data_IF_505178762053
#
_entry.id   IF_505178762053
#
_cell.length_a   1.000
_cell.length_b   1.000
_cell.length_c   1.000
_cell.angle_alpha   90.00
_cell.angle_beta   90.00
_cell.angle_gamma   90.00
#
_symmetry.space_group_name_H-M   'P 1'
#
loop_
_entity.id
_entity.type
_entity.pdbx_description
1 polymer ?
#
# COMPACT_ATOMS: atom_id res chain seq x y z
N UNK A 1 -0.89 0.61 45.71
CA UNK A 1 -1.49 -0.50 44.86
C UNK A 1 -1.15 0.96 43.70
N UNK A 2 -0.57 0.63 43.18
CA UNK A 2 0.12 1.48 41.91
C UNK A 2 -0.39 0.71 40.93
N UNK A 3 -1.68 1.15 39.78
CA UNK A 3 -1.68 0.52 39.04
C UNK A 3 -0.63 1.22 37.67
N UNK A 4 -0.53 -0.29 36.57
CA UNK A 4 0.29 0.04 35.57
C UNK A 4 -0.54 0.82 34.53
N UNK A 5 0.23 2.14 34.04
CA UNK A 5 -0.06 2.68 33.32
C UNK A 5 0.06 1.89 31.98
N UNK A 6 -1.34 1.67 31.09
CA UNK A 6 -0.95 1.17 30.20
C UNK A 6 -0.25 1.81 29.09
N UNK A 7 0.92 0.88 28.36
CA UNK A 7 2.18 1.73 27.61
C UNK A 7 1.46 1.25 26.68
N UNK A 8 1.34 3.01 25.94
CA UNK A 8 0.59 3.02 24.27
C UNK A 8 1.74 2.34 23.74
N UNK A 9 1.15 1.43 22.66
CA UNK A 9 2.04 0.10 21.75
C UNK A 9 1.52 0.96 20.69
N UNK A 10 1.19 2.21 19.89
CA UNK A 10 1.01 2.49 19.03
C UNK A 10 2.31 2.45 17.96
N UNK A 11 2.64 0.88 17.75
CA UNK A 11 4.26 0.85 16.68
C UNK A 11 3.93 1.76 15.60
N UNK A 12 4.48 2.37 14.77
CA UNK A 12 4.72 3.47 13.86
C UNK A 12 3.64 2.75 12.83
N UNK A 13 2.34 2.94 12.86
CA UNK A 13 1.46 3.01 11.59
C UNK A 13 1.87 4.11 10.95
N UNK A 14 3.02 4.56 10.08
CA UNK A 14 3.46 5.88 10.00
C UNK A 14 4.51 5.87 8.39
N UNK A 15 3.71 6.26 7.68
CA UNK A 15 4.54 6.23 6.02
C UNK A 15 4.51 5.04 5.19
N UNK A 16 3.74 5.23 4.30
CA UNK A 16 3.82 4.07 3.05
C UNK A 16 5.51 4.66 2.37
N UNK A 17 5.96 3.32 2.28
CA UNK A 17 7.26 3.93 1.02
C UNK A 17 7.28 3.35 -0.16
N UNK A 18 8.17 3.98 -0.87
CA UNK A 18 7.75 3.76 -2.25
C UNK A 18 9.34 3.50 -2.50
N UNK A 19 9.70 2.07 -3.44
CA UNK A 19 10.41 1.44 -3.83
C UNK A 19 11.25 2.31 -4.58
N UNK A 20 12.23 2.10 -4.95
CA UNK A 20 12.86 3.01 -6.18
C UNK A 20 12.64 2.51 -7.65
N UNK A 21 11.88 1.40 -7.76
CA UNK A 21 11.50 0.71 -9.27
C UNK A 21 9.63 1.57 -9.16
N UNK A 22 8.90 1.69 -8.45
CA UNK A 22 8.00 2.34 -8.17
C UNK A 22 8.38 3.99 -8.25
N UNK A 23 8.76 4.97 -8.12
CA UNK A 23 9.74 6.42 -8.15
C UNK A 23 9.58 5.96 -9.48
N UNK A 24 10.75 5.64 -10.40
CA UNK A 24 10.74 5.79 -11.43
C UNK A 24 9.62 5.42 -12.49
N UNK A 25 9.06 4.26 -11.66
CA UNK A 25 7.37 4.01 -12.72
C UNK A 25 6.77 5.50 -12.75
N UNK A 26 6.47 5.78 -11.14
CA UNK A 26 5.42 6.84 -11.22
C UNK A 26 6.20 8.14 -12.14
N UNK A 27 6.96 8.74 -11.87
CA UNK A 27 7.79 9.64 -12.74
C UNK A 27 7.80 9.11 -14.16
N UNK A 28 7.99 8.27 -15.03
CA UNK A 28 7.75 7.69 -16.15
C UNK A 28 6.28 7.69 -16.50
N UNK A 29 5.73 7.72 -16.01
CA UNK A 29 3.71 7.84 -16.18
C UNK A 29 3.30 9.11 -16.01
N UNK A 30 3.98 10.00 -14.84
CA UNK A 30 3.30 10.66 -14.38
C UNK A 30 2.25 10.96 -13.66
N UNK A 31 2.64 9.71 -12.71
CA UNK A 31 1.46 9.09 -11.55
C UNK A 31 1.54 9.93 -10.50
N UNK A 32 0.81 10.32 -9.68
CA UNK A 32 0.83 11.52 -8.62
C UNK A 32 -0.31 10.94 -7.87
N UNK A 33 -0.11 11.02 -6.31
CA UNK A 33 -1.64 10.39 -5.53
C UNK A 33 -1.20 11.99 -4.82
N UNK A 34 -2.63 12.13 -4.51
CA UNK A 34 -3.52 13.22 -3.79
C UNK A 34 -3.27 12.75 -2.13
N UNK A 35 -3.24 13.51 -1.72
CA UNK A 35 -3.10 12.98 0.54
C UNK A 35 -4.49 11.90 0.51
N UNK A 36 -5.48 12.68 -0.55
CA UNK A 36 -6.99 11.72 -0.15
C UNK A 36 -6.55 10.18 -0.53
N UNK A 37 -5.79 9.68 -1.50
CA UNK A 37 -5.72 9.11 -2.01
C UNK A 37 -4.24 8.51 -1.15
N UNK A 38 -3.26 8.79 -0.89
CA UNK A 38 -1.77 8.46 -0.18
C UNK A 38 -2.57 7.55 1.15
N UNK A 39 -3.58 8.61 2.10
CA UNK A 39 -4.85 8.30 3.57
C UNK A 39 -5.52 6.87 3.21
N UNK A 40 -6.08 6.66 1.79
CA UNK A 40 -6.88 5.47 1.44
C UNK A 40 -5.99 4.32 1.22
N UNK A 41 -4.79 4.17 0.42
CA UNK A 41 -3.46 3.27 0.83
C UNK A 41 -3.10 3.11 2.13
N UNK A 42 -3.00 3.78 2.49
CA UNK A 42 -1.92 3.59 4.32
C UNK A 42 -3.95 2.34 4.80
N UNK A 43 -5.08 3.35 4.99
CA UNK A 43 -5.92 2.15 4.84
C UNK A 43 -6.39 0.69 4.95
N UNK A 44 -5.56 0.38 3.29
CA UNK A 44 -5.76 -0.42 2.78
C UNK A 44 -4.99 -1.28 3.54
N UNK A 45 -3.75 -0.78 3.81
CA UNK A 45 -2.41 -1.16 4.21
C UNK A 45 -2.60 -1.99 5.56
N UNK A 46 -3.22 -1.11 6.25
CA UNK A 46 -3.68 -1.49 8.04
C UNK A 46 -4.81 -2.66 7.36
N UNK A 47 -5.55 -2.72 6.72
CA UNK A 47 -6.35 -3.96 7.12
C UNK A 47 -5.53 -4.86 6.17
N UNK A 48 -4.79 -5.37 5.10
CA UNK A 48 -3.90 -6.12 4.63
C UNK A 48 -3.33 -6.93 6.16
N UNK A 49 -2.48 -5.81 6.60
CA UNK A 49 -1.72 -6.38 8.21
C UNK A 49 -2.50 -6.83 8.74
N UNK A 50 -3.55 -6.60 9.43
CA UNK A 50 -4.63 -7.20 10.12
C UNK A 50 -5.21 -8.42 9.25
N UNK A 51 -5.36 -8.73 8.48
CA UNK A 51 -6.02 -9.90 8.05
C UNK A 51 -4.41 -11.09 7.42
N UNK A 52 -3.07 -10.72 7.96
CA UNK A 52 -1.86 -11.27 7.56
C UNK A 52 -1.70 -11.92 6.25
N UNK A 53 -1.83 -10.45 5.20
CA UNK A 53 -1.21 -10.31 3.97
C UNK A 53 0.11 -10.09 4.14
N UNK A 54 0.89 -10.71 2.89
CA UNK A 54 1.68 -10.55 2.76
C UNK A 54 2.65 -9.82 1.25
N UNK A 55 1.62 -9.88 0.42
CA UNK A 55 2.08 -9.46 -0.81
C UNK A 55 0.75 -8.91 -1.68
N UNK A 56 0.17 -8.00 -1.65
CA UNK A 56 -1.08 -7.41 -2.23
C UNK A 56 -1.16 -6.72 -3.72
N UNK A 57 -2.27 -6.48 -3.89
CA UNK A 57 -2.80 -5.52 -4.98
C UNK A 57 -3.84 -4.12 -4.14
N UNK A 58 -3.14 -3.00 -4.23
CA UNK A 58 -4.09 -2.01 -3.67
C UNK A 58 -4.79 -1.11 -4.86
N UNK A 59 -6.12 -1.19 -4.87
CA UNK A 59 -7.11 -0.81 -6.36
C UNK A 59 -6.88 0.56 -5.64
N UNK A 60 -6.98 1.65 -6.19
CA UNK A 60 -7.40 3.22 -6.16
C UNK A 60 -7.40 4.17 -7.22
N UNK A 61 -8.65 4.41 -7.30
CA UNK A 61 -9.30 5.22 -8.40
C UNK A 61 -9.28 5.20 -9.82
N UNK A 62 -8.47 3.73 -10.10
CA UNK A 62 -8.32 2.99 -11.57
C UNK A 62 -6.18 2.74 -11.95
N UNK A 63 -6.40 3.03 -10.27
CA UNK A 63 -4.69 2.43 -10.21
C UNK A 63 -4.27 1.35 -9.81
N UNK A 64 -3.14 0.36 -9.77
CA UNK A 64 -2.90 -0.84 -8.84
C UNK A 64 -1.92 -0.51 -8.31
N UNK A 65 -1.14 -0.54 -7.32
CA UNK A 65 -0.28 -0.97 -6.31
C UNK A 65 0.16 -2.09 -5.77
N UNK A 66 0.97 -2.70 -6.40
CA UNK A 66 1.89 -3.84 -5.81
C UNK A 66 2.62 -3.52 -4.56
N UNK A 67 1.99 -3.82 -3.46
CA UNK A 67 2.55 -3.88 -2.00
C UNK A 67 3.00 -4.97 -1.23
N UNK A 68 4.37 -4.49 -0.43
CA UNK A 68 4.72 -6.05 0.08
C UNK A 68 4.21 -5.39 2.09
N UNK A 69 3.30 -5.57 2.37
CA UNK A 69 2.61 -5.28 3.36
C UNK A 69 3.29 -5.24 4.74
N UNK A 70 4.41 -6.94 4.84
CA UNK A 70 5.18 -6.61 5.95
C UNK A 70 6.60 -5.38 5.81
N UNK A 71 6.93 -4.84 4.96
CA UNK A 71 7.47 -3.72 4.70
C UNK A 71 6.84 -2.49 4.24
N UNK A 72 5.22 -2.13 4.62
CA UNK A 72 5.00 -1.07 4.15
C UNK A 72 5.16 -0.57 2.58
N UNK A 73 5.40 -1.04 2.12
CA UNK A 73 6.06 -0.48 0.69
C UNK A 73 5.62 -0.85 -0.30
N UNK A 74 5.40 0.18 -1.02
CA UNK A 74 4.96 0.47 -3.00
C UNK A 74 6.24 -0.37 -3.98
N UNK A 75 5.92 -1.73 -4.02
CA UNK A 75 6.59 -2.11 -4.94
C UNK A 75 6.99 -1.34 -6.21
N UNK A 76 5.50 -1.33 -7.01
CA UNK A 76 4.93 -0.57 -8.54
C UNK A 76 3.87 -0.10 -8.34
N UNK A 77 3.52 0.66 -9.21
CA UNK A 77 2.85 1.36 -9.68
C UNK A 77 2.38 1.14 -10.74
N UNK A 78 0.86 0.88 -11.46
CA UNK A 78 0.07 0.64 -12.31
C UNK A 78 -0.81 1.44 -12.69
N UNK A 79 -0.98 2.39 -13.66
CA UNK A 79 -2.06 3.47 -13.83
C UNK A 79 -3.41 2.71 -14.84
N UNK A 80 -4.27 3.35 -14.72
CA UNK A 80 -5.85 2.53 -15.66
C UNK A 80 -5.10 2.64 -16.70
N UNK A 81 -4.41 2.50 -17.55
CA UNK A 81 -4.03 3.14 -19.03
C UNK A 81 -3.32 1.82 -19.36
N UNK A 82 -2.21 1.12 -18.08
CA UNK A 82 -1.50 -0.02 -18.28
C UNK A 82 -1.85 -1.43 -17.54
N UNK A 83 -3.22 -1.66 -16.81
CA UNK A 83 -3.64 -2.64 -16.24
C UNK A 83 -4.16 -3.42 -17.77
N UNK A 84 -5.28 -2.99 -18.68
CA UNK A 84 -5.29 -3.81 -19.16
C UNK A 84 -4.50 -4.91 -19.47
N UNK A 85 -4.87 -5.74 -20.14
CA UNK A 85 -4.07 -7.35 -20.08
C UNK A 85 -2.90 -7.64 -19.09
N UNK A 86 -2.53 -6.27 -18.14
CA UNK A 86 -1.82 -7.53 -16.92
C UNK A 86 -2.23 -8.13 -15.76
N UNK A 87 -1.26 -9.20 -15.99
CA UNK A 87 -1.92 -10.19 -14.92
C UNK A 87 -0.41 -10.42 -13.85
N UNK A 88 -1.22 -10.05 -12.40
CA UNK A 88 -0.03 -10.11 -11.39
C UNK A 88 -0.61 -11.16 -11.18
N UNK A 89 1.00 -12.03 -10.21
CA UNK A 89 1.19 -13.29 -9.87
C UNK A 89 1.78 -13.22 -8.37
N UNK A 90 1.56 -14.41 -7.50
CA UNK A 90 2.34 -13.99 -6.09
C UNK A 90 2.02 -13.19 -5.63
N UNK A 91 0.42 -12.72 -5.66
CA UNK A 91 -0.86 -12.05 -4.66
C UNK A 91 -0.91 -12.95 -4.11
N UNK A 92 -1.66 -12.84 -2.90
CA UNK A 92 -2.01 -13.27 -1.44
C UNK A 92 -3.73 -12.67 -1.69
N UNK A 93 -3.56 -10.90 -1.52
CA UNK A 93 -4.80 -10.66 -1.13
C UNK A 93 -5.02 -9.28 -2.36
N UNK A 94 -6.13 -8.83 -2.69
CA UNK A 94 -6.55 -7.32 -2.98
C UNK A 94 -7.51 -6.84 -2.41
N UNK A 95 -7.25 -5.21 -2.39
CA UNK A 95 -7.65 -4.49 -1.52
C UNK A 95 -8.48 -3.71 -2.79
N UNK A 96 -9.54 -3.12 -2.25
CA UNK A 96 -10.06 -1.51 -3.36
C UNK A 96 -10.88 -0.87 -2.84
N UNK A 97 -9.72 0.50 -2.83
CA UNK A 97 -10.21 2.03 -1.80
C UNK A 97 -10.31 2.84 -2.62
#
# INVERSE_FOLDING_TARGET
MATPAVRHAAKDVGTIRFSAHSRQRMLKRGVQFSAGQLARIEEALITLQHKGSRTSVVMVDGAALVVSVPQATVVTVVDQAGLRDQVFTNIDSAVFA
#
